data_IF_303277266901
#
_entry.id   IF_303277266901
#
_cell.length_a   1.000
_cell.length_b   1.000
_cell.length_c   1.000
_cell.angle_alpha   90.00
_cell.angle_beta   90.00
_cell.angle_gamma   90.00
#
_symmetry.space_group_name_H-M   'P 1'
#
loop_
_entity.id
_entity.type
_entity.pdbx_description
1 polymer ?
#
# COMPACT_ATOMS: atom_id res chain seq x y z
N UNK A 1 -1.80 -1.18 -9.17
CA UNK A 1 -2.96 0.42 -8.99
C UNK A 1 -1.89 1.02 -7.63
N UNK A 2 -2.01 0.40 -6.06
CA UNK A 2 -1.84 0.96 -5.22
C UNK A 2 -0.05 0.95 -5.07
N UNK A 3 0.22 0.41 -5.94
CA UNK A 3 2.21 0.25 -5.83
C UNK A 3 2.68 1.86 -6.32
N UNK A 4 1.95 1.89 -7.63
CA UNK A 4 2.30 2.84 -8.54
C UNK A 4 2.12 4.05 -7.54
N UNK A 5 1.07 4.08 -6.68
CA UNK A 5 0.78 5.54 -5.33
C UNK A 5 2.11 5.74 -4.79
N UNK A 6 2.40 4.30 -4.05
CA UNK A 6 3.70 4.24 -3.12
C UNK A 6 4.63 4.70 -3.88
N UNK A 7 5.22 4.43 -4.98
CA UNK A 7 6.57 4.57 -5.81
C UNK A 7 6.06 5.83 -5.94
N UNK A 8 5.16 6.47 -6.14
CA UNK A 8 5.17 8.11 -6.55
C UNK A 8 5.35 8.87 -5.46
N UNK A 9 4.82 8.61 -4.07
CA UNK A 9 5.02 9.11 -2.92
C UNK A 9 6.00 9.04 -2.21
N UNK A 10 7.04 8.19 -3.10
CA UNK A 10 8.17 8.08 -2.47
C UNK A 10 8.48 6.73 -1.60
N UNK A 11 7.50 6.21 -0.97
CA UNK A 11 7.99 4.83 -0.33
C UNK A 11 9.46 4.11 -0.45
N UNK A 12 10.00 3.86 0.33
CA UNK A 12 10.69 2.09 0.06
C UNK A 12 10.33 1.11 -0.40
N UNK A 13 10.14 1.57 -1.34
CA UNK A 13 9.06 -0.36 -2.46
C UNK A 13 10.08 -0.70 -3.34
N UNK A 14 10.27 -2.28 -3.18
CA UNK A 14 10.75 -3.05 -4.33
C UNK A 14 10.39 -2.26 -5.86
N UNK A 15 10.82 -2.77 -6.73
CA UNK A 15 10.84 -2.06 -7.72
C UNK A 15 9.86 -3.62 -8.28
N UNK A 16 8.39 -3.18 -9.20
CA UNK A 16 7.86 -3.82 -9.44
C UNK A 16 7.16 -4.04 -10.60
N UNK A 17 6.50 -5.24 -11.29
CA UNK A 17 6.40 -5.39 -13.24
C UNK A 17 4.82 -6.18 -13.17
N UNK A 18 4.22 -5.54 -14.39
CA UNK A 18 3.34 -7.18 -14.46
C UNK A 18 4.63 -7.67 -14.85
N UNK A 19 4.28 -9.23 -14.94
CA UNK A 19 5.23 -10.68 -15.03
C UNK A 19 3.97 -11.17 -15.75
N UNK A 20 4.57 -11.78 -16.92
CA UNK A 20 3.53 -13.31 -17.68
C UNK A 20 4.01 -14.79 -17.36
N UNK A 21 2.90 -15.00 -16.36
CA UNK A 21 3.31 -16.76 -15.77
C UNK A 21 2.70 -17.59 -17.25
N UNK A 22 4.07 -17.98 -18.12
CA UNK A 22 3.45 -19.36 -18.84
C UNK A 22 2.90 -20.41 -18.18
N UNK A 23 1.70 -20.93 -18.81
CA UNK A 23 1.18 -22.21 -18.57
C UNK A 23 2.10 -23.05 -18.19
N UNK A 24 3.26 -23.36 -18.68
CA UNK A 24 3.96 -24.47 -18.42
C UNK A 24 4.66 -24.45 -16.85
N UNK A 25 4.62 -23.44 -16.53
CA UNK A 25 5.00 -22.90 -15.23
C UNK A 25 4.19 -23.31 -13.53
N UNK A 26 2.88 -23.16 -14.16
CA UNK A 26 1.74 -23.42 -13.52
C UNK A 26 1.45 -24.61 -13.92
N UNK A 27 1.99 -25.66 -14.65
CA UNK A 27 1.47 -27.26 -14.68
C UNK A 27 2.93 -27.41 -13.88
N UNK A 28 4.21 -27.13 -14.02
CA UNK A 28 5.05 -27.96 -13.45
C UNK A 28 5.34 -27.20 -11.71
N UNK A 29 4.61 -26.21 -11.22
CA UNK A 29 4.38 -25.84 -9.98
C UNK A 29 3.20 -25.74 -9.34
N UNK A 30 2.10 -26.52 -9.35
CA UNK A 30 0.84 -26.69 -9.04
C UNK A 30 0.66 -26.14 -7.66
N UNK A 31 1.36 -25.99 -6.64
CA UNK A 31 1.18 -25.08 -5.36
C UNK A 31 1.07 -23.86 -5.53
N UNK A 32 1.92 -23.51 -7.18
CA UNK A 32 1.38 -22.06 -7.19
C UNK A 32 -0.07 -21.68 -8.20
N UNK A 33 -1.26 -22.96 -8.06
CA UNK A 33 -2.42 -22.89 -9.41
C UNK A 33 -2.73 -21.51 -9.19
N UNK A 34 -3.04 -20.61 -7.92
CA UNK A 34 -3.54 -19.84 -7.70
C UNK A 34 -3.55 -18.55 -8.12
N UNK A 35 -2.50 -18.18 -8.48
CA UNK A 35 -2.08 -17.46 -9.68
C UNK A 35 -2.29 -17.45 -11.02
N UNK A 36 -2.67 -18.51 -11.32
CA UNK A 36 -3.00 -18.83 -12.74
C UNK A 36 -1.97 -18.32 -13.83
N UNK A 37 -2.30 -18.78 -15.01
CA UNK A 37 -1.25 -18.62 -16.24
C UNK A 37 -2.04 -17.38 -16.76
N UNK A 38 -0.98 -16.29 -17.22
CA UNK A 38 -1.49 -15.15 -17.86
C UNK A 38 -0.30 -13.84 -16.74
N UNK A 39 -0.98 -12.51 -17.06
CA UNK A 39 -0.62 -11.46 -16.09
C UNK A 39 -0.30 -11.30 -14.81
N UNK A 40 0.43 -12.06 -14.24
CA UNK A 40 0.64 -11.61 -12.44
C UNK A 40 1.55 -10.39 -12.20
N UNK A 41 1.17 -10.26 -10.76
CA UNK A 41 2.17 -9.10 -10.16
C UNK A 41 3.72 -9.37 -9.57
N UNK A 42 4.69 -9.17 -10.72
CA UNK A 42 5.94 -9.07 -9.97
C UNK A 42 6.63 -8.24 -9.05
N UNK A 43 6.94 -8.62 -7.82
CA UNK A 43 7.79 -8.19 -6.91
C UNK A 43 9.54 -8.16 -6.99
N UNK A 44 10.60 -7.35 -6.70
CA UNK A 44 11.57 -7.65 -6.82
C UNK A 44 12.30 -8.12 -5.49
N UNK A 45 12.53 -9.42 -5.22
CA UNK A 45 12.90 -9.64 -4.26
C UNK A 45 14.37 -8.86 -3.45
N UNK A 46 14.44 -8.56 -2.45
CA UNK A 46 15.05 -7.89 -1.77
C UNK A 46 15.89 -8.78 -0.57
N UNK A 47 17.22 -9.34 -0.92
CA UNK A 47 17.87 -9.97 -0.02
C UNK A 47 17.72 -9.55 1.34
N UNK A 48 18.46 -10.02 2.40
CA UNK A 48 18.69 -10.25 3.67
C UNK A 48 17.68 -9.54 4.08
N UNK A 49 16.43 -9.72 4.03
CA UNK A 49 14.94 -9.16 4.80
C UNK A 49 14.50 -9.72 5.68
N UNK A 50 14.19 -9.45 6.60
CA UNK A 50 13.07 -9.64 7.58
C UNK A 50 11.89 -9.32 7.48
N UNK A 51 11.60 -10.04 8.18
CA UNK A 51 9.71 -9.38 8.67
C UNK A 51 10.15 -8.26 9.62
N UNK A 52 9.15 -6.86 9.47
CA UNK A 52 9.22 -5.96 10.45
C UNK A 52 8.76 -6.43 11.68
N UNK A 53 9.32 -5.89 13.30
CA UNK A 53 8.98 -6.05 14.25
C UNK A 53 9.62 -4.97 15.38
N UNK A 54 9.27 -5.92 16.34
CA UNK A 54 8.73 -4.53 17.57
C UNK A 54 10.59 -4.14 17.99
N UNK A 55 11.52 -5.26 17.86
CA UNK A 55 12.81 -4.67 17.57
C UNK A 55 13.39 -3.55 16.97
N UNK A 56 12.86 -3.58 15.92
CA UNK A 56 13.31 -2.69 14.32
C UNK A 56 12.62 -1.60 14.45
N UNK A 57 11.44 -1.45 15.18
CA UNK A 57 10.76 -0.18 15.34
C UNK A 57 11.51 1.21 15.20
N UNK A 58 12.34 1.00 16.55
CA UNK A 58 13.52 2.09 16.71
C UNK A 58 14.05 2.53 15.79
N UNK A 59 14.51 1.39 15.03
CA UNK A 59 15.72 2.03 13.82
C UNK A 59 14.85 2.47 12.58
N UNK A 60 13.49 2.43 12.39
CA UNK A 60 12.98 3.18 11.13
C UNK A 60 12.82 4.54 11.75
N UNK A 61 13.24 5.67 9.99
CA UNK A 61 13.05 6.93 10.66
C UNK A 61 11.78 7.61 10.58
N UNK A 62 11.61 8.42 11.68
CA UNK A 62 10.92 8.94 12.05
C UNK A 62 9.73 9.80 10.98
N UNK A 63 10.64 10.26 10.46
CA UNK A 63 9.90 10.37 8.78
C UNK A 63 9.09 9.54 8.14
N UNK A 64 9.80 8.91 7.97
CA UNK A 64 9.93 7.13 6.84
C UNK A 64 8.52 6.74 7.68
N UNK A 65 8.33 6.97 9.07
CA UNK A 65 7.30 5.90 9.61
C UNK A 65 5.48 6.95 9.49
N UNK A 66 5.77 8.18 9.53
CA UNK A 66 4.69 9.14 8.97
C UNK A 66 4.66 9.13 7.66
N UNK A 67 5.29 9.18 6.88
CA UNK A 67 4.88 8.47 5.58
C UNK A 67 4.19 7.72 5.25
N UNK A 68 4.53 6.34 6.39
CA UNK A 68 4.07 5.34 5.64
C UNK A 68 2.42 5.88 6.57
N UNK A 69 1.89 6.05 7.52
CA UNK A 69 0.93 6.44 8.13
C UNK A 69 0.30 7.56 7.12
N UNK A 70 0.59 8.26 7.16
CA UNK A 70 0.01 9.40 6.01
C UNK A 70 -0.14 8.30 4.49
N UNK A 71 0.64 7.96 3.88
CA UNK A 71 0.09 6.72 2.75
C UNK A 71 -1.20 5.63 3.00
N UNK A 72 -0.89 5.23 4.55
CA UNK A 72 -1.79 4.32 4.10
C UNK A 72 -3.07 4.70 4.85
N UNK A 73 -3.17 5.68 5.93
CA UNK A 73 -4.52 6.16 5.59
C UNK A 73 -4.81 7.04 4.23
N UNK A 74 -4.15 7.78 3.20
CA UNK A 74 -4.47 8.17 2.23
C UNK A 74 -5.33 6.99 1.68
N UNK A 75 -4.90 6.02 1.21
CA UNK A 75 -5.22 5.10 0.28
C UNK A 75 -6.06 3.68 1.50
N UNK A 76 -6.53 3.97 2.33
CA UNK A 76 -7.16 3.63 3.33
C UNK A 76 -6.78 1.86 3.31
N UNK A 77 -5.86 1.77 3.75
CA UNK A 77 -4.89 0.56 4.01
C UNK A 77 -4.72 -0.08 5.50
N UNK A 78 -5.60 -0.86 5.85
CA UNK A 78 -5.96 -1.13 7.10
C UNK A 78 -5.50 -2.51 7.54
N UNK A 79 -4.65 -3.32 6.54
CA UNK A 79 -3.61 -4.29 6.89
C UNK A 79 -2.44 -4.17 7.32
N UNK A 80 -1.99 -2.94 7.49
CA UNK A 80 -0.77 -2.84 7.98
C UNK A 80 -0.38 -2.71 9.72
N UNK A 81 -0.68 -3.70 10.18
CA UNK A 81 -0.47 -3.97 11.59
C UNK A 81 0.08 -4.47 12.41
N UNK A 82 0.74 -4.27 13.60
CA UNK A 82 1.72 -4.30 14.33
C UNK A 82 1.33 -4.20 16.30
N UNK A 83 0.87 -5.55 16.78
CA UNK A 83 0.46 -5.16 18.43
C UNK A 83 1.82 -5.76 19.00
N UNK A 84 1.74 -5.86 20.65
CA UNK A 84 2.59 -6.92 21.51
C UNK A 84 2.19 -7.98 20.99
N UNK A 85 1.20 -8.66 20.80
CA UNK A 85 0.62 -10.06 20.27
C UNK A 85 0.64 -10.82 19.15
N UNK A 86 0.35 -9.89 18.31
CA UNK A 86 0.48 -10.22 17.10
C UNK A 86 -0.03 -8.95 16.10
N UNK A 87 0.37 -9.15 14.53
CA UNK A 87 0.30 -8.46 13.24
C UNK A 87 0.45 -9.18 12.19
N UNK A 88 -0.11 -7.65 10.88
CA UNK A 88 0.65 -8.10 9.73
C UNK A 88 1.44 -6.59 9.26
N UNK A 89 2.53 -6.89 9.92
CA UNK A 89 3.14 -5.49 8.85
C UNK A 89 2.80 -5.62 7.77
N UNK A 90 2.73 -6.42 6.72
CA UNK A 90 3.21 -5.82 5.17
C UNK A 90 4.65 -5.16 5.00
N UNK A 91 5.72 -5.01 5.81
CA UNK A 91 6.97 -4.27 6.08
C UNK A 91 8.20 -5.41 5.95
N UNK A 92 9.37 -5.34 5.49
CA UNK A 92 10.55 -5.62 5.70
C UNK A 92 11.32 -5.03 6.12
N UNK A 93 12.15 -5.36 7.15
CA UNK A 93 13.19 -4.83 7.33
C UNK A 93 14.87 -5.69 6.77
N UNK A 94 15.55 -4.57 5.99
CA UNK A 94 17.12 -5.04 5.00
C UNK A 94 17.99 -4.83 6.42
N UNK A 95 18.31 -5.65 6.67
CA UNK A 95 19.67 -5.51 8.01
C UNK A 95 20.87 -4.79 7.64
N UNK A 96 21.11 -5.64 6.31
CA UNK A 96 22.44 -5.06 5.57
C UNK A 96 22.07 -3.98 5.86
N UNK A 97 21.55 -2.99 4.50
CA UNK A 97 21.40 -1.82 4.56
C UNK A 97 20.70 -0.82 5.47
N UNK A 98 19.99 -1.92 6.34
CA UNK A 98 19.08 -0.81 7.72
C UNK A 98 17.91 0.31 7.19
N UNK A 99 17.26 -0.67 6.09
CA UNK A 99 16.20 0.38 5.36
C UNK A 99 15.01 -0.54 5.69
N UNK A 100 14.23 0.14 5.64
CA UNK A 100 12.56 -0.60 5.60
C UNK A 100 12.04 -0.41 4.49
N UNK A 101 11.75 -1.39 4.02
CA UNK A 101 10.99 -2.22 2.85
C UNK A 101 9.28 -2.27 2.81
N UNK A 102 8.57 -1.40 1.85
CA UNK A 102 6.95 -1.39 2.70
C UNK A 102 7.08 -2.32 1.33
N UNK A 103 5.89 -3.53 1.56
CA UNK A 103 5.35 -4.72 0.61
C UNK A 103 3.94 -4.63 0.70
N UNK A 104 3.55 -5.17 -0.03
CA UNK A 104 1.79 -5.69 0.04
C UNK A 104 0.95 -4.73 0.32
N UNK A 105 0.23 -3.91 -1.16
CA UNK A 105 -0.79 -2.95 -0.95
C UNK A 105 -2.23 -3.63 -1.96
N UNK A 106 -2.21 -4.72 -1.79
CA UNK A 106 -3.19 -5.45 -2.37
C UNK A 106 -4.68 -5.36 -1.33
N UNK A 107 -4.65 -5.00 0.11
CA UNK A 107 -5.93 -4.11 0.93
C UNK A 107 -5.91 -2.98 0.48
N UNK A 108 -5.42 -2.51 -0.24
CA UNK A 108 -5.79 -0.54 -0.59
C UNK A 108 -7.04 -0.81 -0.86
N UNK A 109 -7.50 0.95 -0.31
CA UNK A 109 -8.81 1.28 -0.89
C UNK A 109 -10.45 0.61 -0.70
N UNK A 110 -9.92 0.21 0.73
CA UNK A 110 -10.92 -0.66 1.47
C UNK A 110 -12.01 0.67 1.54
N UNK A 111 -13.21 -0.17 1.38
CA UNK A 111 -14.84 0.31 1.32
C UNK A 111 -14.89 0.56 2.96
N UNK A 112 -14.29 -0.61 3.46
CA UNK A 112 -15.20 -0.83 4.77
C UNK A 112 -13.95 -0.36 6.22
N UNK A 113 -12.70 0.38 5.56
CA UNK A 113 -11.77 1.55 6.54
C UNK A 113 -12.40 1.63 7.88
N UNK A 114 -11.96 0.98 8.60
CA UNK A 114 -12.04 1.61 10.05
C UNK A 114 -11.14 2.74 10.44
N UNK A 115 -11.44 3.75 11.18
CA UNK A 115 -10.94 5.08 11.16
C UNK A 115 -10.07 4.80 12.74
N UNK A 116 -10.86 3.85 13.83
CA UNK A 116 -10.41 3.52 15.15
C UNK A 116 -9.28 2.44 15.01
N UNK A 117 -9.59 1.27 13.88
CA UNK A 117 -8.84 0.23 13.95
C UNK A 117 -7.24 0.82 13.60
N UNK A 118 -7.50 1.13 12.78
CA UNK A 118 -6.35 2.15 12.13
C UNK A 118 -5.45 2.75 13.25
N UNK A 119 -5.85 3.68 13.97
CA UNK A 119 -5.19 4.69 15.00
C UNK A 119 -4.96 3.90 16.16
N UNK A 120 -5.61 2.91 16.40
CA UNK A 120 -5.03 1.78 17.52
C UNK A 120 -4.14 0.56 17.17
N UNK A 121 -4.03 -0.12 15.79
CA UNK A 121 -3.56 -0.88 15.45
C UNK A 121 -2.47 -0.81 14.03
N UNK A 122 -2.54 -0.29 13.98
CA UNK A 122 -1.45 0.50 12.61
C UNK A 122 0.61 0.36 13.52
N UNK A 123 1.33 -0.17 12.14
CA UNK A 123 2.55 -0.51 12.62
C UNK A 123 3.08 0.69 13.14
N UNK A 124 3.10 1.46 13.46
CA UNK A 124 3.30 3.03 14.05
C UNK A 124 2.24 4.21 14.30
N UNK A 125 1.14 3.28 15.13
CA UNK A 125 0.16 4.32 15.72
C UNK A 125 0.47 5.44 16.35
N UNK A 126 2.06 5.29 16.92
CA UNK A 126 2.58 6.09 17.59
C UNK A 126 2.80 7.69 17.14
N UNK A 127 3.05 7.83 15.61
CA UNK A 127 3.15 8.45 14.79
C UNK A 127 2.04 9.20 14.47
N UNK A 128 0.89 9.05 14.40
CA UNK A 128 -0.52 9.78 14.22
C UNK A 128 -0.88 10.69 14.75
N UNK A 129 -0.44 11.37 15.90
CA UNK A 129 -0.97 12.13 16.70
C UNK A 129 0.05 13.01 16.13
N UNK A 130 1.24 13.27 15.54
CA UNK A 130 2.53 14.42 14.94
C UNK A 130 1.83 14.18 13.64
N UNK A 131 1.85 13.14 12.97
CA UNK A 131 1.07 13.56 11.76
C UNK A 131 -0.02 14.56 10.90
N UNK A 132 -1.26 14.63 12.25
CA UNK A 132 -2.28 15.29 12.37
C UNK A 132 -2.51 16.48 12.93
N UNK A 133 -1.40 16.45 13.86
CA UNK A 133 -1.84 17.86 14.73
C UNK A 133 -0.65 18.52 14.52
N UNK A 134 0.35 18.33 13.94
CA UNK A 134 1.20 19.72 13.55
C UNK A 134 0.81 20.30 11.63
N UNK A 135 0.54 21.47 12.02
CA UNK A 135 -0.28 22.22 10.51
C UNK A 135 1.37 22.28 9.61
N UNK A 136 2.54 22.20 9.83
CA UNK A 136 3.55 22.35 8.81
C UNK A 136 3.37 21.05 8.12
N UNK A 137 3.99 19.75 8.77
CA UNK A 137 3.49 18.23 8.07
C UNK A 137 1.76 18.39 7.48
N UNK A 138 0.89 19.05 7.90
CA UNK A 138 -0.15 18.92 6.88
C UNK A 138 -0.18 19.43 5.36
N UNK A 139 0.62 20.72 5.88
CA UNK A 139 0.61 21.86 4.61
C UNK A 139 1.73 20.55 3.49
N UNK A 140 2.78 20.14 3.74
CA UNK A 140 3.89 19.35 3.44
C UNK A 140 3.14 18.40 2.86
N UNK A 141 2.14 17.46 3.62
CA UNK A 141 1.59 16.03 3.18
C UNK A 141 0.74 16.54 2.39
N UNK A 142 -0.32 17.99 2.17
CA UNK A 142 -1.23 17.85 1.28
C UNK A 142 -0.79 18.15 -0.54
N UNK A 143 0.47 18.75 -0.49
CA UNK A 143 1.27 18.98 -1.34
C UNK A 143 1.51 18.04 -1.82
N UNK A 144 2.00 17.18 -1.10
CA UNK A 144 2.83 15.50 -1.72
C UNK A 144 1.62 14.70 -2.16
N UNK A 145 0.98 14.58 -1.96
CA UNK A 145 -0.69 13.95 -1.71
C UNK A 145 -1.06 14.23 -3.25
N UNK A 146 -1.27 15.53 -3.52
CA UNK A 146 -2.01 16.30 -4.26
C UNK A 146 -1.33 15.99 -5.90
N UNK A 147 0.26 15.74 -5.73
CA UNK A 147 1.35 15.93 -6.57
C UNK A 147 1.26 14.19 -6.75
N UNK A 148 0.76 13.30 -6.34
CA UNK A 148 0.80 12.16 -6.03
C UNK A 148 -0.53 11.48 -6.71
N UNK A 149 -1.14 12.39 -6.42
CA UNK A 149 -2.91 11.82 -7.24
C UNK A 149 -2.91 11.80 -8.88
N UNK A 150 -1.52 12.98 -9.00
CA UNK A 150 -1.45 13.12 -10.43
C UNK A 150 -0.86 11.56 -11.51
N UNK A 151 -0.38 10.96 -10.38
CA UNK A 151 -0.47 9.51 -11.04
C UNK A 151 -1.25 7.99 -11.33
N UNK A 152 -2.66 8.79 -10.68
CA UNK A 152 -3.69 7.96 -10.63
C UNK A 152 -3.80 7.30 -11.68
N UNK A 153 -4.24 8.41 -13.29
CA UNK A 153 -4.89 7.46 -14.58
C UNK A 153 -3.41 6.60 -15.02
N UNK A 154 -2.30 7.22 -14.87
CA UNK A 154 -1.13 6.02 -15.44
C UNK A 154 -1.09 4.60 -14.59
N UNK A 155 -1.49 4.79 -13.05
CA UNK A 155 -1.59 3.36 -12.39
C UNK A 155 -2.62 2.61 -12.56
N UNK A 156 -4.20 3.33 -13.72
CA UNK A 156 -4.79 2.31 -13.70
C UNK A 156 -4.71 1.64 -15.27
N UNK A 157 -4.00 2.49 -16.14
CA UNK A 157 -3.25 2.54 -17.72
C UNK A 157 -2.38 0.68 -17.63
N UNK A 158 -1.76 1.16 -16.50
CA UNK A 158 -0.72 -0.22 -16.24
C UNK A 158 -1.39 -1.53 -15.90
N UNK A 159 -2.87 -1.29 -15.22
CA UNK A 159 -3.56 -2.17 -15.47
C UNK A 159 -4.13 -3.50 -16.70
N UNK A 160 -3.34 -4.64 -16.11
CA UNK A 160 -3.46 -5.99 -17.77
C UNK A 160 -5.20 -5.79 -17.51
N UNK A 161 -5.75 -6.20 -19.19
CA UNK A 161 -6.99 -5.87 -19.48
C UNK A 161 -8.00 -6.96 -18.64
N UNK A 162 -7.63 -7.90 -18.75
CA UNK A 162 -8.34 -9.41 -18.00
C UNK A 162 -8.67 -8.77 -16.52
N UNK A 163 -7.65 -8.18 -15.69
CA UNK A 163 -8.13 -7.74 -14.43
C UNK A 163 -9.25 -7.05 -13.76
N UNK A 164 -9.58 -6.42 -15.47
CA UNK A 164 -11.10 -5.29 -14.89
C UNK A 164 -11.95 -6.96 -14.42
N UNK A 165 -12.10 -7.85 -15.20
CA UNK A 165 -13.31 -8.90 -15.06
C UNK A 165 -12.93 -9.68 -13.68
N UNK A 166 -13.71 -10.46 -13.42
CA UNK A 166 -13.94 -11.38 -12.39
C UNK A 166 -13.90 -12.88 -12.69
N UNK A 167 -14.06 -13.32 -13.79
CA UNK A 167 -13.93 -14.24 -14.56
C UNK A 167 -12.81 -14.02 -15.74
N UNK A 168 -12.34 -15.63 -16.14
CA UNK A 168 -11.46 -15.57 -17.38
C UNK A 168 -12.21 -15.17 -18.84
N UNK A 169 -13.59 -15.27 -18.95
CA UNK A 169 -13.93 -15.20 -20.26
C UNK A 169 -14.34 -13.97 -20.45
N UNK A 170 -14.03 -12.55 -19.16
CA UNK A 170 -14.03 -11.20 -19.53
C UNK A 170 -15.30 -11.07 -19.61
N UNK A 171 -16.71 -11.38 -19.32
CA UNK A 171 -17.88 -10.91 -19.28
C UNK A 171 -18.74 -10.46 -17.87
N UNK A 172 -18.13 -10.94 -16.46
CA UNK A 172 -18.96 -9.93 -15.09
C UNK A 172 -17.38 -9.01 -15.18
N UNK A 173 -17.31 -7.77 -14.99
CA UNK A 173 -16.48 -6.72 -14.18
C UNK A 173 -16.10 -6.84 -12.96
N UNK A 174 -14.87 -7.16 -12.48
CA UNK A 174 -14.29 -6.77 -11.49
C UNK A 174 -15.17 -5.87 -10.45
N UNK A 175 -15.48 -6.34 -9.14
CA UNK A 175 -15.86 -5.19 -8.58
C UNK A 175 -14.67 -4.58 -7.84
N UNK A 176 -14.50 -3.12 -8.73
CA UNK A 176 -13.55 -2.01 -8.80
C UNK A 176 -13.86 -1.15 -9.39
N UNK A 177 -14.20 0.31 -8.91
CA UNK A 177 -14.84 1.72 -9.59
C UNK A 177 -13.64 2.19 -9.21
N UNK A 178 -12.53 2.18 -10.24
CA UNK A 178 -11.44 3.89 -10.59
C UNK A 178 -11.74 4.35 -10.20
N UNK A 179 -12.90 5.32 -10.75
CA UNK A 179 -13.58 6.29 -10.44
C UNK A 179 -13.74 6.91 -9.19
N UNK A 180 -14.94 5.88 -8.59
CA UNK A 180 -15.11 5.73 -7.04
C UNK A 180 -13.69 5.82 -6.19
N UNK A 181 -12.66 5.55 -6.24
CA UNK A 181 -11.20 5.22 -5.78
C UNK A 181 -10.73 6.12 -5.94
N UNK A 182 -11.05 7.07 -6.98
CA UNK A 182 -10.33 8.63 -7.33
C UNK A 182 -10.86 9.43 -6.89
N UNK A 183 -12.03 9.32 -6.46
CA UNK A 183 -13.29 10.44 -5.59
C UNK A 183 -12.71 10.41 -4.05
N UNK A 184 -12.73 8.68 -3.53
CA UNK A 184 -11.87 8.72 -1.81
C UNK A 184 -10.43 9.25 -2.46
N UNK A 185 -9.88 9.11 -3.13
CA UNK A 185 -7.84 9.55 -2.94
C UNK A 185 -8.25 11.31 -2.78
N UNK A 186 -8.93 11.75 -3.66
CA UNK A 186 -9.12 13.23 -4.02
C UNK A 186 -9.82 13.94 -2.56
N UNK A 187 -10.28 13.04 -1.43
CA UNK A 187 -10.56 13.42 -0.03
C UNK A 187 -8.98 13.82 0.33
N UNK A 188 -8.03 14.27 0.52
CA UNK A 188 -6.80 14.81 0.77
C UNK A 188 -6.98 16.48 0.24
N UNK A 189 -7.61 16.94 -0.07
CA UNK A 189 -7.60 18.14 -0.75
C UNK A 189 -9.08 18.38 0.76
N UNK A 190 -9.55 18.00 1.11
CA UNK A 190 -11.04 18.44 2.10
C UNK A 190 -10.15 18.76 3.90
N UNK A 191 -10.53 19.59 4.39
CA UNK A 191 -10.25 19.70 5.87
C UNK A 191 -10.53 18.31 7.06
N UNK A 192 -11.64 17.60 6.23
CA UNK A 192 -12.05 16.68 7.26
C UNK A 192 -11.37 15.36 7.21
N UNK A 193 -10.52 15.09 6.11
CA UNK A 193 -9.57 14.11 5.94
C UNK A 193 -8.17 14.04 7.08
N UNK A 194 -7.84 15.51 7.15
CA UNK A 194 -6.89 15.87 8.21
C UNK A 194 -7.70 15.62 9.57
N UNK A 195 -8.75 15.63 9.92
CA UNK A 195 -9.57 15.17 11.34
C UNK A 195 -9.17 13.88 11.91
N UNK A 196 -8.41 13.06 12.18
CA UNK A 196 -8.06 12.08 12.95
C UNK A 196 -8.53 12.12 14.33
N UNK A 197 -9.45 11.90 14.72
CA UNK A 197 -9.44 12.01 16.11
C UNK A 197 -8.43 10.79 16.94
N UNK A 198 -8.16 11.23 18.03
CA UNK A 198 -7.50 10.39 19.24
C UNK A 198 -8.47 9.67 19.96
#
# INVERSE_FOLDING_TARGET
MAGHLALAFGLPIPPFAIVEAPQSLVELFPEGGELGAGPAFGSRVVAHTQELSMSHLGDVPAQLKRDVVMFDWWVRNSDRTLTSLSGNPNLLWDADAKQLVVIDHNVAFDREFNVQSFSEMHVFHQEVPKVFQDLVERLSYADRLHATLAAWPAACQNVPDEWWFADEERTVPADFDPDAVRVSLSRCTHEDFWRLAP
#
